data_IF_248542304087
#
_entry.id   IF_248542304087
#
_cell.length_a   1.000
_cell.length_b   1.000
_cell.length_c   1.000
_cell.angle_alpha   90.00
_cell.angle_beta   90.00
_cell.angle_gamma   90.00
#
_symmetry.space_group_name_H-M   'P 1'
#
loop_
_entity.id
_entity.type
_entity.pdbx_description
1 polymer ?
#
# COMPACT_ATOMS: atom_id res chain seq x y z
N UNK A 1 -30.57 -11.66 -5.85
CA UNK A 1 -29.71 -11.95 -7.16
C UNK A 1 -29.14 -13.27 -6.94
N UNK A 2 -29.11 -13.88 -7.76
CA UNK A 2 -28.74 -15.51 -7.38
C UNK A 2 -27.02 -15.65 -7.44
N UNK A 3 -26.84 -16.52 -6.50
CA UNK A 3 -25.30 -16.82 -6.53
C UNK A 3 -24.65 -17.21 -7.84
N UNK A 4 -23.59 -16.70 -8.17
CA UNK A 4 -22.59 -17.28 -9.37
C UNK A 4 -22.66 -16.78 -10.99
N UNK A 5 -23.29 -15.23 -10.74
CA UNK A 5 -23.22 -14.80 -11.53
C UNK A 5 -22.19 -14.11 -11.92
N UNK A 6 -21.48 -13.76 -12.75
CA UNK A 6 -20.12 -13.12 -12.99
C UNK A 6 -20.70 -11.85 -12.43
N UNK A 7 -21.56 -11.12 -13.13
CA UNK A 7 -21.64 -9.61 -12.72
C UNK A 7 -22.48 -9.48 -11.83
N UNK A 8 -22.72 -10.17 -10.65
CA UNK A 8 -23.10 -10.24 -9.58
C UNK A 8 -22.37 -8.92 -8.94
N UNK A 9 -21.35 -9.40 -8.42
CA UNK A 9 -20.46 -9.04 -7.39
C UNK A 9 -21.33 -6.78 -7.83
N UNK A 10 -20.46 -7.16 -8.99
CA UNK A 10 -20.62 -5.43 -9.55
C UNK A 10 -21.66 -4.66 -9.51
N UNK A 11 -23.04 -5.59 -9.74
CA UNK A 11 -24.71 -5.08 -9.96
C UNK A 11 -24.86 -4.63 -8.64
N UNK A 12 -24.07 -5.39 -7.66
CA UNK A 12 -24.36 -5.12 -6.17
C UNK A 12 -23.81 -4.17 -5.62
N UNK A 13 -22.45 -3.95 -6.06
CA UNK A 13 -21.64 -3.18 -5.46
C UNK A 13 -22.09 -1.15 -6.10
N UNK A 14 -22.35 -1.40 -7.59
CA UNK A 14 -23.39 -0.07 -7.88
C UNK A 14 -24.44 0.08 -7.41
N UNK A 15 -25.62 -0.70 -7.18
CA UNK A 15 -26.62 -0.46 -6.21
C UNK A 15 -26.13 -0.03 -4.87
N UNK A 16 -25.20 -0.19 -3.88
CA UNK A 16 -25.36 0.04 -2.71
C UNK A 16 -24.21 1.35 -2.89
N UNK A 17 -23.55 1.50 -3.87
CA UNK A 17 -23.18 3.04 -4.25
C UNK A 17 -23.90 4.11 -4.11
N UNK A 18 -25.18 3.61 -5.23
CA UNK A 18 -26.24 4.83 -5.59
C UNK A 18 -26.89 5.06 -3.72
N UNK A 19 -27.28 3.84 -3.45
CA UNK A 19 -28.10 3.71 -1.78
C UNK A 19 -27.39 4.59 -0.92
N UNK A 20 -26.27 4.70 -1.33
CA UNK A 20 -25.02 5.32 0.37
C UNK A 20 -23.91 6.60 -0.37
N UNK A 21 -24.74 7.10 -1.36
CA UNK A 21 -24.10 7.65 -2.16
C UNK A 21 -23.56 9.30 -1.14
N UNK A 22 -24.26 9.06 -0.72
CA UNK A 22 -24.38 10.72 0.46
C UNK A 22 -23.49 10.16 1.40
N UNK A 23 -23.19 8.72 2.08
CA UNK A 23 -22.91 8.34 2.99
C UNK A 23 -20.74 7.78 2.78
N UNK A 24 -21.10 7.80 1.31
CA UNK A 24 -19.73 6.92 0.94
C UNK A 24 -18.38 8.04 1.36
N UNK A 25 -17.38 7.73 1.89
CA UNK A 25 -16.14 8.17 2.19
C UNK A 25 -16.02 9.33 3.82
N UNK A 26 -17.50 9.16 3.51
CA UNK A 26 -18.00 10.20 4.63
C UNK A 26 -17.75 9.37 6.16
N UNK A 27 -18.72 8.65 6.70
CA UNK A 27 -18.74 8.04 7.50
C UNK A 27 -19.07 6.24 7.06
N UNK A 28 -19.14 6.07 5.82
CA UNK A 28 -19.33 4.71 5.47
C UNK A 28 -18.08 4.19 4.18
N UNK A 29 -17.81 3.27 4.22
CA UNK A 29 -17.17 2.28 3.40
C UNK A 29 -17.50 1.01 2.93
N UNK A 30 -17.99 1.23 1.47
CA UNK A 30 -18.12 -0.02 1.08
C UNK A 30 -17.06 -0.80 0.13
N UNK A 31 -16.99 -2.06 0.61
CA UNK A 31 -16.79 -2.66 -0.86
C UNK A 31 -17.35 -4.38 -0.85
N UNK A 32 -18.04 -4.43 -2.00
CA UNK A 32 -18.78 -5.80 -2.30
C UNK A 32 -20.04 -5.51 -1.29
N UNK A 33 -19.93 -6.66 -0.56
CA UNK A 33 -21.20 -7.34 0.39
C UNK A 33 -20.32 -6.80 2.34
N UNK A 34 -19.25 -6.23 1.92
CA UNK A 34 -18.53 -6.08 3.33
C UNK A 34 -18.74 -4.36 3.80
N UNK A 35 -19.40 -3.74 4.58
CA UNK A 35 -19.61 -2.41 4.82
C UNK A 35 -19.43 -2.21 6.33
N UNK A 36 -18.12 -1.06 6.25
CA UNK A 36 -17.98 -0.38 7.54
C UNK A 36 -18.61 0.91 7.76
N UNK A 37 -18.98 1.29 8.82
CA UNK A 37 -19.20 2.45 9.50
C UNK A 37 -18.12 2.58 10.33
N UNK A 38 -18.10 4.38 10.78
CA UNK A 38 -16.61 4.50 11.40
C UNK A 38 -17.09 5.98 11.42
N UNK A 39 -16.74 6.66 12.46
CA UNK A 39 -16.88 7.78 13.36
C UNK A 39 -15.74 8.03 14.34
N UNK A 40 -15.84 9.84 14.36
CA UNK A 40 -14.87 10.00 15.91
C UNK A 40 -15.11 10.04 17.29
N UNK A 41 -15.78 9.78 17.55
CA UNK A 41 -16.76 9.62 18.91
C UNK A 41 -17.68 8.70 18.71
N UNK A 42 -17.82 8.65 20.17
CA UNK A 42 -19.27 7.38 20.36
C UNK A 42 -20.64 8.28 20.00
N UNK A 43 -20.97 8.98 20.37
CA UNK A 43 -21.85 10.09 20.33
C UNK A 43 -22.45 10.41 18.72
N UNK A 44 -21.95 10.60 18.10
CA UNK A 44 -21.69 10.70 16.65
C UNK A 44 -21.40 9.68 16.15
N UNK A 45 -21.01 8.02 16.57
CA UNK A 45 -21.61 6.99 16.16
C UNK A 45 -22.30 6.09 15.94
N UNK A 46 -23.29 6.29 17.14
CA UNK A 46 -24.98 6.42 17.12
C UNK A 46 -25.73 6.59 16.32
N UNK A 47 -25.39 7.87 15.71
CA UNK A 47 -26.16 9.23 15.00
C UNK A 47 -25.83 8.41 13.19
N UNK A 48 -24.57 8.13 13.43
CA UNK A 48 -24.37 7.32 12.24
C UNK A 48 -24.71 6.03 11.89
N UNK A 49 -25.00 5.40 12.73
CA UNK A 49 -25.20 4.14 12.68
C UNK A 49 -27.04 4.00 12.61
N UNK A 50 -27.53 4.68 13.49
CA UNK A 50 -28.94 5.07 13.00
C UNK A 50 -29.47 5.36 11.76
N UNK A 51 -29.14 6.57 11.03
CA UNK A 51 -28.90 7.15 9.69
C UNK A 51 -28.78 5.82 8.45
N UNK A 52 -27.39 5.34 8.84
CA UNK A 52 -26.98 3.90 8.53
C UNK A 52 -28.71 3.01 7.93
N UNK A 53 -28.89 2.45 9.18
CA UNK A 53 -29.88 1.44 9.35
C UNK A 53 -31.08 1.99 8.86
N UNK A 54 -31.35 2.88 9.03
CA UNK A 54 -32.67 3.43 8.32
C UNK A 54 -32.64 3.44 7.02
N UNK A 55 -31.54 3.79 6.42
CA UNK A 55 -31.22 3.94 5.01
C UNK A 55 -31.57 2.24 4.39
N UNK A 56 -30.70 1.60 4.90
CA UNK A 56 -30.28 0.38 5.01
C UNK A 56 -32.18 -0.03 4.85
N UNK A 57 -33.07 -0.14 5.86
CA UNK A 57 -34.35 -0.70 5.92
C UNK A 57 -35.43 -0.09 4.79
N UNK A 58 -35.34 1.11 4.58
CA UNK A 58 -35.99 2.25 3.58
C UNK A 58 -35.85 1.59 2.07
N UNK A 59 -34.79 0.44 2.03
CA UNK A 59 -34.14 0.07 0.77
C UNK A 59 -34.22 -1.51 0.91
N UNK A 60 -34.39 -2.05 1.56
CA UNK A 60 -35.27 -3.53 1.94
C UNK A 60 -34.10 -4.14 2.02
N UNK A 61 -32.85 -3.57 2.37
CA UNK A 61 -31.25 -4.79 2.94
C UNK A 61 -31.43 -4.78 4.28
N UNK A 62 -31.03 -6.27 4.53
CA UNK A 62 -31.19 -6.95 6.09
C UNK A 62 -29.81 -7.21 6.12
N UNK A 63 -28.43 -6.47 6.54
CA UNK A 63 -27.78 -7.12 7.35
C UNK A 63 -27.37 -8.89 7.83
N UNK A 64 -26.95 -9.85 8.10
CA UNK A 64 -27.04 -10.95 8.66
C UNK A 64 -26.62 -10.26 10.26
N UNK A 65 -27.18 -10.18 11.19
CA UNK A 65 -26.74 -9.98 12.42
C UNK A 65 -25.69 -10.96 12.96
N UNK A 66 -25.61 -11.93 12.95
CA UNK A 66 -24.93 -13.09 13.18
C UNK A 66 -23.23 -13.02 12.68
N UNK A 67 -23.43 -11.91 11.60
CA UNK A 67 -21.82 -11.45 10.93
C UNK A 67 -21.45 -10.15 11.47
N UNK A 68 -22.52 -9.41 12.11
CA UNK A 68 -22.13 -8.01 12.47
C UNK A 68 -21.21 -7.51 13.14
N UNK A 69 -20.80 -6.70 13.49
CA UNK A 69 -19.47 -6.75 14.41
C UNK A 69 -20.07 -4.91 14.69
N UNK A 70 -20.61 -4.65 16.31
CA UNK A 70 -21.01 -3.42 16.74
C UNK A 70 -20.35 -2.56 17.31
N UNK A 71 -19.87 -1.24 17.74
CA UNK A 71 -19.17 -0.63 18.91
C UNK A 71 -18.05 -1.35 19.14
N UNK A 72 -17.15 -1.28 18.01
CA UNK A 72 -16.10 -2.09 18.12
C UNK A 72 -14.80 -0.96 17.97
N UNK A 73 -13.44 -1.02 19.10
CA UNK A 73 -12.49 0.16 18.71
C UNK A 73 -11.38 -0.59 17.52
N UNK A 74 -12.01 -1.92 17.52
CA UNK A 74 -11.09 -2.18 15.91
C UNK A 74 -11.80 -3.36 15.32
N UNK A 75 -11.84 -3.30 13.66
CA UNK A 75 -12.54 -4.68 13.10
C UNK A 75 -11.79 -5.21 11.68
N UNK A 76 -11.89 -6.20 11.83
CA UNK A 76 -11.76 -7.25 10.40
C UNK A 76 -12.00 -6.77 9.25
N UNK A 77 -11.44 -5.85 8.51
CA UNK A 77 -12.16 -5.47 7.26
C UNK A 77 -11.21 -5.91 6.12
N UNK A 78 -12.00 -6.11 5.25
CA UNK A 78 -10.89 -6.43 4.03
C UNK A 78 -9.51 -7.44 4.06
N UNK A 79 -9.60 -8.03 5.19
CA UNK A 79 -8.41 -8.87 5.45
C UNK A 79 -7.43 -7.83 6.07
N UNK A 80 -7.90 -6.76 6.60
CA UNK A 80 -6.75 -5.86 7.15
C UNK A 80 -7.46 -5.54 9.10
N UNK A 81 -6.87 -5.34 10.05
CA UNK A 81 -7.07 -4.93 10.87
C UNK A 81 -7.21 -3.48 11.30
N UNK A 82 -8.55 -2.86 11.19
CA UNK A 82 -8.57 -1.29 11.34
C UNK A 82 -9.27 -0.94 12.65
N UNK A 83 -8.19 0.26 13.19
CA UNK A 83 -8.10 0.45 14.67
C UNK A 83 -8.11 2.09 14.35
N UNK A 84 -8.11 2.73 15.18
CA UNK A 84 -7.85 4.18 15.68
C UNK A 84 -6.72 4.31 15.70
N UNK A 85 -5.55 3.41 15.87
CA UNK A 85 -4.20 3.74 15.61
C UNK A 85 -3.49 3.38 14.47
N UNK A 86 -4.34 2.59 13.58
CA UNK A 86 -3.82 2.58 12.15
C UNK A 86 -4.74 1.18 11.58
N UNK A 87 -4.28 0.85 10.58
CA UNK A 87 -4.09 -0.29 9.93
C UNK A 87 -3.27 -1.31 10.33
N UNK A 88 -3.37 -2.57 10.64
CA UNK A 88 -2.68 -3.97 10.80
C UNK A 88 -2.87 -4.96 10.11
N UNK A 89 -1.72 -5.87 10.08
CA UNK A 89 -2.42 -7.16 8.91
C UNK A 89 -3.27 -8.02 9.81
N UNK A 90 -3.92 -8.73 9.33
CA UNK A 90 -5.21 -9.96 10.02
C UNK A 90 -4.05 -10.70 10.96
N UNK A 91 -3.71 -11.23 12.33
CA UNK A 91 -3.33 -11.61 12.71
C UNK A 91 -3.53 -13.66 12.64
N UNK A 92 -4.38 -14.00 12.23
CA UNK A 92 -4.43 -15.37 11.55
C UNK A 92 -3.44 -15.59 10.42
N UNK A 93 -3.78 -14.53 9.48
CA UNK A 93 -3.22 -14.50 8.20
C UNK A 93 -1.27 -14.47 8.39
N UNK A 94 -0.95 -13.48 8.87
CA UNK A 94 0.16 -13.32 9.49
C UNK A 94 0.43 -15.27 10.47
N UNK A 95 0.17 -15.42 10.94
CA UNK A 95 0.58 -16.58 11.76
C UNK A 95 0.55 -17.47 10.37
N UNK A 96 -0.49 -17.73 9.52
CA UNK A 96 -0.49 -18.70 7.80
C UNK A 96 0.88 -18.81 7.26
N UNK A 97 1.67 -16.85 7.50
CA UNK A 97 3.01 -16.91 6.62
C UNK A 97 3.78 -17.64 7.67
N UNK A 98 4.15 -17.28 8.93
CA UNK A 98 5.14 -17.32 10.43
C UNK A 98 5.01 -19.17 10.18
N UNK A 99 3.96 -20.00 9.39
CA UNK A 99 4.11 -21.12 10.04
C UNK A 99 4.09 -21.86 8.53
N UNK A 100 4.42 -20.96 7.64
CA UNK A 100 4.46 -21.76 6.68
C UNK A 100 5.61 -22.34 5.96
N UNK A 101 5.43 -23.62 5.74
CA UNK A 101 6.36 -24.86 5.38
C UNK A 101 7.10 -24.39 4.18
N UNK A 102 8.81 -24.60 4.34
CA UNK A 102 9.43 -24.19 3.00
C UNK A 102 8.34 -25.22 1.78
N UNK A 103 8.67 -24.41 0.45
CA UNK A 103 8.13 -24.67 -0.61
C UNK A 103 8.89 -25.64 -1.09
N UNK A 104 8.54 -27.01 -1.43
CA UNK A 104 9.31 -28.07 -2.32
C UNK A 104 8.92 -27.85 -3.60
N UNK A 105 7.66 -27.32 -4.61
CA UNK A 105 7.60 -27.27 -5.41
C UNK A 105 6.96 -25.90 -6.00
N UNK A 106 7.12 -25.55 -7.68
CA UNK A 106 7.00 -24.34 -7.93
C UNK A 106 5.47 -24.14 -7.96
N UNK A 107 4.75 -24.65 -7.98
CA UNK A 107 3.14 -23.97 -7.60
C UNK A 107 2.94 -23.79 -6.15
N UNK A 108 3.60 -24.54 -5.09
CA UNK A 108 3.85 -24.02 -3.29
C UNK A 108 4.43 -22.88 -3.27
N UNK A 109 5.21 -22.44 -4.36
CA UNK A 109 6.21 -20.73 -4.00
C UNK A 109 5.28 -20.14 -4.47
N UNK A 110 4.54 -20.07 -5.74
CA UNK A 110 3.74 -19.53 -6.41
C UNK A 110 2.47 -18.67 -5.35
N UNK A 111 1.95 -19.76 -4.70
CA UNK A 111 0.90 -19.54 -3.74
C UNK A 111 1.72 -18.93 -2.56
N UNK A 112 2.79 -18.97 -1.81
CA UNK A 112 3.20 -18.34 -1.00
C UNK A 112 3.31 -16.82 -1.70
N UNK A 113 4.11 -16.81 -2.49
CA UNK A 113 4.45 -15.44 -3.45
C UNK A 113 3.12 -14.72 -3.41
N UNK A 114 2.10 -15.06 -4.09
CA UNK A 114 1.25 -14.76 -4.32
C UNK A 114 -0.16 -14.68 -2.93
N UNK A 115 0.10 -15.04 -1.95
CA UNK A 115 -0.18 -14.62 -0.93
C UNK A 115 0.77 -13.58 0.12
N UNK A 116 1.96 -13.37 -0.28
CA UNK A 116 2.23 -12.52 0.51
C UNK A 116 2.35 -11.33 -0.49
N UNK A 117 1.93 -11.27 -1.62
CA UNK A 117 1.93 -9.95 -2.39
C UNK A 117 0.72 -8.98 -1.98
N UNK A 118 -0.56 -9.56 -1.20
CA UNK A 118 -1.63 -9.04 -0.48
C UNK A 118 -1.56 -7.84 0.26
N UNK A 119 0.07 -8.89 1.02
CA UNK A 119 0.47 -7.39 2.18
C UNK A 119 1.79 -6.83 1.89
N UNK A 120 2.17 -7.04 0.61
CA UNK A 120 3.53 -5.65 0.16
C UNK A 120 3.35 -4.63 0.87
N UNK A 121 2.55 -3.99 0.89
CA UNK A 121 2.26 -2.42 1.33
C UNK A 121 2.58 -2.00 2.34
N UNK A 122 2.74 -3.46 3.77
CA UNK A 122 3.29 -3.49 4.95
C UNK A 122 4.66 -4.07 5.58
N UNK A 123 5.68 -4.02 3.86
CA UNK A 123 7.14 -4.51 4.15
C UNK A 123 7.92 -3.60 3.17
N UNK A 124 8.59 -3.02 4.26
CA UNK A 124 9.77 -2.08 3.18
C UNK A 124 10.85 -3.02 2.40
N UNK A 125 10.72 -2.69 1.06
CA UNK A 125 11.83 -2.72 -0.01
C UNK A 125 11.51 -4.68 -0.24
N UNK A 126 9.92 -5.05 0.22
CA UNK A 126 9.49 -5.98 -0.18
C UNK A 126 9.95 -6.70 -1.78
N UNK A 127 9.68 -6.21 -2.71
CA UNK A 127 10.47 -6.29 -4.25
C UNK A 127 11.90 -7.07 -4.26
N UNK A 128 12.82 -6.55 -3.17
CA UNK A 128 14.02 -6.51 -2.86
C UNK A 128 14.44 -7.81 -2.15
N UNK A 129 13.40 -8.34 -0.52
CA UNK A 129 13.31 -9.18 -0.26
C UNK A 129 12.94 -10.45 -1.36
N UNK A 130 12.04 -10.53 -1.62
CA UNK A 130 11.07 -11.56 -2.81
C UNK A 130 12.51 -12.29 -4.09
N UNK A 131 13.39 -11.39 -4.66
CA UNK A 131 13.98 -11.31 -5.41
C UNK A 131 14.48 -12.66 -5.91
N UNK A 132 15.39 -13.39 -4.92
CA UNK A 132 15.53 -14.69 -4.87
C UNK A 132 14.75 -15.87 -4.88
N UNK A 133 13.45 -15.46 -4.50
CA UNK A 133 12.39 -16.61 -4.29
C UNK A 133 11.66 -16.10 -5.93
N UNK A 134 11.48 -15.21 -6.23
CA UNK A 134 11.07 -15.24 -7.56
C UNK A 134 11.86 -15.38 -9.05
N UNK A 135 13.05 -15.44 -8.74
CA UNK A 135 14.06 -15.85 -10.02
C UNK A 135 13.88 -17.40 -9.48
N UNK A 136 13.25 -18.32 -8.91
CA UNK A 136 13.29 -19.52 -8.45
C UNK A 136 12.14 -20.31 -9.69
N UNK A 137 11.25 -19.04 -9.93
CA UNK A 137 10.20 -19.06 -10.93
C UNK A 137 10.40 -19.18 -12.50
N UNK A 138 11.34 -18.72 -12.77
CA UNK A 138 11.67 -18.54 -14.27
C UNK A 138 11.92 -20.06 -14.37
N UNK A 139 11.67 -20.33 -15.96
CA UNK A 139 11.48 -21.50 -16.31
C UNK A 139 12.73 -21.71 -17.25
N UNK A 140 14.08 -21.36 -16.48
CA UNK A 140 15.02 -21.65 -16.92
C UNK A 140 16.09 -22.66 -16.44
N UNK A 141 15.52 -23.31 -15.59
CA UNK A 141 16.32 -23.64 -14.35
C UNK A 141 15.00 -25.02 -13.71
N UNK A 142 15.96 -26.33 -13.08
CA UNK A 142 15.17 -27.17 -12.29
C UNK A 142 15.02 -26.44 -11.03
N UNK A 143 13.93 -26.60 -10.48
CA UNK A 143 13.50 -25.86 -9.10
C UNK A 143 14.15 -26.58 -7.98
N UNK A 144 15.24 -25.49 -7.42
CA UNK A 144 16.18 -26.15 -6.61
C UNK A 144 15.85 -25.06 -5.49
N UNK A 145 15.88 -25.09 -4.44
CA UNK A 145 15.03 -24.05 -3.35
C UNK A 145 16.66 -24.54 -2.65
N UNK A 146 17.96 -23.54 -3.05
CA UNK A 146 19.13 -23.17 -2.62
C UNK A 146 18.96 -22.53 -1.19
N UNK A 147 19.94 -22.22 -0.32
CA UNK A 147 20.46 -21.51 0.66
C UNK A 147 20.03 -19.85 0.98
N UNK A 148 20.16 -19.59 -0.17
CA UNK A 148 19.93 -18.24 -0.55
C UNK A 148 18.73 -17.96 -0.49
N UNK A 149 17.73 -18.62 -1.46
CA UNK A 149 16.24 -18.89 -0.91
C UNK A 149 15.92 -18.81 0.05
N UNK A 150 16.57 -19.79 1.25
CA UNK A 150 15.90 -20.44 1.95
C UNK A 150 16.21 -19.21 3.43
N UNK A 151 17.31 -18.29 3.13
CA UNK A 151 17.58 -16.93 3.69
C UNK A 151 16.80 -16.00 3.55
N UNK A 152 16.08 -16.20 2.00
CA UNK A 152 14.94 -14.82 1.89
C UNK A 152 14.15 -14.97 2.34
N UNK A 153 13.38 -16.31 2.10
CA UNK A 153 12.34 -17.24 2.86
C UNK A 153 11.98 -16.79 4.34
N UNK A 154 13.26 -17.09 5.15
CA UNK A 154 12.87 -16.55 6.15
C UNK A 154 12.98 -15.11 6.75
N UNK A 155 13.42 -14.32 6.13
CA UNK A 155 13.24 -12.69 6.04
C UNK A 155 12.14 -12.27 5.97
N UNK A 156 11.80 -12.55 5.02
CA UNK A 156 10.16 -12.23 4.35
C UNK A 156 9.06 -12.81 5.89
N UNK A 157 9.64 -14.21 6.13
CA UNK A 157 8.81 -14.47 7.58
C UNK A 157 8.36 -13.78 8.64
N UNK A 158 9.76 -13.24 8.75
CA UNK A 158 9.93 -12.33 9.97
C UNK A 158 9.97 -11.04 9.79
N UNK A 159 9.75 -10.31 8.57
CA UNK A 159 9.13 -8.96 7.98
C UNK A 159 7.44 -9.01 8.01
N UNK A 160 7.08 -10.29 7.68
CA UNK A 160 5.45 -10.49 8.30
C UNK A 160 5.06 -10.35 9.79
N UNK A 161 5.95 -10.95 10.88
CA UNK A 161 6.02 -10.71 12.26
C UNK A 161 6.71 -9.60 12.49
N UNK A 162 7.26 -8.75 12.18
CA UNK A 162 7.94 -7.54 12.40
C UNK A 162 7.01 -6.34 12.08
N UNK A 163 6.39 -6.89 11.10
CA UNK A 163 6.01 -5.27 10.30
C UNK A 163 5.09 -4.43 11.35
N UNK A 164 5.39 -2.68 10.93
CA UNK A 164 4.89 -1.96 11.47
C UNK A 164 3.18 -2.18 11.50
N UNK A 165 2.44 -1.19 12.29
CA UNK A 165 1.15 -0.58 12.10
C UNK A 165 1.30 0.63 10.66
N UNK A 166 0.46 0.77 9.98
CA UNK A 166 0.55 1.37 9.17
C UNK A 166 -0.80 2.81 9.39
N UNK A 167 -0.10 4.37 9.40
CA UNK A 167 -1.26 4.96 9.66
C UNK A 167 -2.18 5.70 8.93
N UNK A 168 -3.76 5.69 9.24
CA UNK A 168 -4.03 6.48 8.54
C UNK A 168 -3.71 7.97 7.69
N UNK A 169 -4.18 8.18 6.18
CA UNK A 169 -3.79 9.04 6.04
C UNK A 169 -4.61 10.74 5.83
N UNK A 170 -3.98 11.39 6.43
CA UNK A 170 -4.28 12.86 6.81
C UNK A 170 -4.01 14.02 6.11
N UNK A 171 -4.96 14.41 5.38
CA UNK A 171 -4.39 15.52 3.97
C UNK A 171 -4.12 17.10 4.86
N UNK A 172 -4.52 17.11 6.06
CA UNK A 172 -3.39 18.31 7.20
C UNK A 172 -2.43 17.68 7.53
N UNK A 173 -1.90 16.78 7.36
CA UNK A 173 -0.94 16.38 7.56
C UNK A 173 0.85 16.48 6.78
N UNK A 174 1.78 17.77 7.57
CA UNK A 174 3.04 17.28 6.64
C UNK A 174 3.01 15.67 6.04
N UNK A 175 3.34 15.50 4.46
CA UNK A 175 3.78 13.95 4.05
C UNK A 175 5.32 14.26 3.08
N UNK A 176 5.44 13.17 3.25
CA UNK A 176 7.16 12.56 2.37
C UNK A 176 6.95 11.50 2.10
N UNK A 177 7.63 11.72 0.90
CA UNK A 177 7.63 10.33 0.05
C UNK A 177 9.67 9.82 0.25
N UNK A 178 9.93 9.01 1.06
CA UNK A 178 11.16 8.80 0.73
C UNK A 178 10.97 7.60 -0.26
N UNK A 179 12.28 7.63 -1.68
CA UNK A 179 12.39 7.01 -2.82
C UNK A 179 14.22 6.00 -2.30
N UNK A 180 13.55 4.70 -2.62
CA UNK A 180 14.91 4.07 -2.68
C UNK A 180 15.23 3.08 -4.14
N UNK A 181 15.86 3.75 -5.21
CA UNK A 181 16.18 2.38 -6.68
C UNK A 181 17.38 2.20 -6.10
N UNK A 182 17.07 0.57 -6.19
CA UNK A 182 18.31 -0.05 -6.54
C UNK A 182 18.57 -0.74 -7.94
N UNK A 183 19.69 -1.75 -8.12
CA UNK A 183 19.55 -1.85 -9.83
C UNK A 183 18.51 -2.55 -10.33
N UNK A 184 17.69 -3.40 -9.50
CA UNK A 184 16.99 -4.20 -10.49
C UNK A 184 15.06 -4.13 -9.39
N UNK A 185 15.21 -3.41 -8.61
CA UNK A 185 13.91 -2.96 -7.65
C UNK A 185 13.94 -1.42 -7.22
N UNK A 186 12.61 -0.69 -7.04
CA UNK A 186 12.07 0.70 -7.01
C UNK A 186 11.54 0.05 -5.11
N UNK A 187 12.31 0.80 -3.91
CA UNK A 187 11.47 0.57 -3.21
C UNK A 187 11.53 2.14 -2.74
N UNK A 188 9.85 2.36 -1.89
CA UNK A 188 9.53 3.39 -1.19
C UNK A 188 8.59 4.26 -0.19
N UNK A 189 8.26 4.47 0.66
CA UNK A 189 7.71 5.08 1.61
C UNK A 189 6.95 6.18 1.55
N UNK A 190 5.62 5.84 1.83
CA UNK A 190 4.80 7.22 2.15
C UNK A 190 5.00 7.39 3.25
N UNK A 191 4.95 8.38 4.04
CA UNK A 191 5.14 8.74 5.48
C UNK A 191 4.39 10.41 5.71
N UNK A 192 3.75 10.24 6.96
CA UNK A 192 3.42 11.44 7.55
C UNK A 192 4.03 12.02 8.90
N UNK A 193 4.00 13.13 9.22
CA UNK A 193 4.86 13.36 10.64
C UNK A 193 3.38 13.94 11.22
N UNK A 194 3.57 13.38 12.31
CA UNK A 194 3.01 14.23 13.41
C UNK A 194 3.44 14.34 14.77
N UNK A 195 3.03 14.68 15.82
CA UNK A 195 3.74 15.02 17.36
C UNK A 195 4.37 14.10 17.68
N UNK A 196 4.07 12.68 17.42
CA UNK A 196 5.24 11.43 17.67
C UNK A 196 6.39 11.18 16.62
N UNK A 197 6.53 11.91 15.31
CA UNK A 197 7.17 11.81 14.81
C UNK A 197 6.78 11.51 13.14
N UNK A 198 7.51 10.45 12.80
CA UNK A 198 7.66 10.04 11.16
C UNK A 198 6.61 8.76 11.16
N UNK A 199 5.84 8.38 10.72
CA UNK A 199 4.25 7.20 10.54
C UNK A 199 4.68 7.18 8.90
N UNK A 200 4.77 5.52 9.13
CA UNK A 200 4.58 5.06 7.53
C UNK A 200 2.86 4.91 7.35
N UNK A 201 2.10 5.23 5.85
CA UNK A 201 1.13 5.21 5.61
C UNK A 201 1.02 3.90 4.83
N UNK A 202 2.20 4.08 4.01
CA UNK A 202 2.23 2.78 3.09
C UNK A 202 3.98 2.81 2.35
N UNK A 203 3.97 1.17 1.87
CA UNK A 203 5.21 1.02 1.29
C UNK A 203 4.65 0.57 0.01
N UNK A 204 5.78 0.90 -0.89
CA UNK A 204 5.36 0.58 -2.11
C UNK A 204 6.87 0.29 -2.82
N UNK A 205 6.64 -0.85 -3.77
CA UNK A 205 7.88 -1.73 -4.23
C UNK A 205 7.42 -1.84 -5.89
N UNK A 206 8.49 -2.46 -6.56
CA UNK A 206 8.44 -2.54 -7.97
C UNK A 206 9.17 -2.87 -8.20
N UNK A 207 9.34 -3.91 -9.18
CA UNK A 207 10.93 -4.43 -9.80
C UNK A 207 10.80 -4.15 -11.44
N UNK A 208 12.05 -3.34 -11.80
CA UNK A 208 12.22 -3.24 -13.05
C UNK A 208 12.21 -3.85 -13.95
N UNK A 209 11.62 -3.16 -15.16
CA UNK A 209 11.12 -3.86 -16.76
C UNK A 209 12.63 -4.65 -17.22
N UNK A 210 12.84 -5.11 -18.15
CA UNK A 210 14.11 -5.57 -18.39
C UNK A 210 14.66 -4.20 -19.46
N UNK A 211 13.53 -3.31 -19.92
CA UNK A 211 14.05 -2.30 -20.55
C UNK A 211 14.96 -0.82 -19.60
N UNK A 212 13.89 -0.76 -18.28
CA UNK A 212 14.19 -0.23 -17.81
C UNK A 212 15.65 -0.19 -16.31
N UNK A 213 15.76 -1.65 -16.79
CA UNK A 213 17.35 -1.91 -16.37
C UNK A 213 18.62 -1.46 -16.92
N UNK A 214 18.51 -1.18 -18.31
CA UNK A 214 19.04 -0.46 -18.82
C UNK A 214 19.32 1.11 -19.17
N UNK A 215 18.25 1.98 -18.46
CA UNK A 215 18.37 3.30 -17.91
C UNK A 215 19.28 3.47 -17.51
N UNK A 216 20.69 4.81 -17.39
CA UNK A 216 21.20 5.40 -16.55
C UNK A 216 20.73 5.38 -15.10
N UNK A 217 22.17 5.31 -14.17
CA UNK A 217 21.02 4.96 -12.40
C UNK A 217 20.49 6.47 -12.35
N UNK A 218 20.58 7.80 -12.79
CA UNK A 218 20.07 8.83 -12.84
C UNK A 218 18.27 8.86 -13.14
N UNK A 219 18.15 8.25 -14.42
CA UNK A 219 16.90 7.91 -14.98
C UNK A 219 15.98 7.16 -14.02
N UNK A 220 16.94 5.82 -13.31
CA UNK A 220 15.85 4.89 -12.65
C UNK A 220 15.61 5.50 -11.23
N UNK A 221 16.36 6.59 -10.86
CA UNK A 221 16.19 7.31 -9.67
C UNK A 221 14.58 7.81 -10.03
N UNK A 222 14.61 8.78 -11.14
CA UNK A 222 13.82 9.89 -11.70
C UNK A 222 12.35 8.68 -11.76
N UNK A 223 12.70 7.35 -12.34
CA UNK A 223 11.58 6.70 -12.81
C UNK A 223 11.06 6.10 -11.15
N UNK A 224 11.97 5.59 -10.58
CA UNK A 224 11.61 5.33 -9.09
C UNK A 224 10.69 6.13 -8.08
N UNK A 225 10.82 7.48 -8.11
CA UNK A 225 9.85 8.69 -7.80
C UNK A 225 8.37 8.63 -8.90
N UNK A 226 8.65 8.68 -10.10
CA UNK A 226 7.58 9.18 -10.67
C UNK A 226 6.43 7.60 -10.51
N UNK A 227 7.33 6.74 -10.53
CA UNK A 227 6.31 5.47 -10.04
C UNK A 227 5.22 5.65 -8.89
N UNK A 228 6.49 5.97 -7.83
CA UNK A 228 5.65 6.23 -6.15
C UNK A 228 4.51 6.93 -6.13
N UNK A 229 5.19 8.07 -7.17
CA UNK A 229 3.97 9.12 -7.46
C UNK A 229 2.61 9.13 -7.69
N UNK A 230 2.76 8.16 -8.89
CA UNK A 230 1.76 7.48 -9.84
C UNK A 230 0.42 6.41 -8.79
N UNK A 231 1.45 5.61 -7.92
CA UNK A 231 0.68 4.74 -7.09
C UNK A 231 -0.06 5.55 -6.07
N UNK A 232 1.19 6.66 -5.24
CA UNK A 232 -0.02 7.42 -4.69
C UNK A 232 -0.85 8.63 -5.05
N UNK A 233 -0.93 8.76 -6.38
CA UNK A 233 -1.75 9.97 -7.14
C UNK A 233 -2.81 10.66 -6.51
N UNK A 234 -3.50 9.54 -5.97
CA UNK A 234 -5.08 10.11 -5.04
C UNK A 234 -4.91 10.80 -3.85
N UNK A 235 -4.01 9.98 -3.10
CA UNK A 235 -3.33 10.36 -1.76
C UNK A 235 -2.61 12.27 -2.38
N UNK A 236 -1.66 12.04 -2.71
CA UNK A 236 -0.67 13.31 -2.99
C UNK A 236 -1.69 14.73 -3.45
N UNK A 237 -2.71 14.10 -4.42
CA UNK A 237 -3.75 15.41 -5.32
C UNK A 237 -4.99 15.74 -4.13
N UNK A 238 -4.82 15.10 -2.96
CA UNK A 238 -5.58 15.17 -1.89
C UNK A 238 -5.07 16.61 -0.58
N UNK A 239 -3.74 16.38 -0.88
CA UNK A 239 -3.36 16.85 0.05
C UNK A 239 -3.36 19.09 -0.29
N UNK A 240 -3.73 19.49 0.86
CA UNK A 240 -3.94 21.07 0.50
C UNK A 240 -2.16 21.63 0.25
N UNK A 241 -1.31 21.02 0.76
CA UNK A 241 0.02 22.00 1.03
C UNK A 241 0.78 20.59 0.14
N UNK A 242 2.36 21.75 -0.36
CA UNK A 242 3.33 20.80 -0.49
C UNK A 242 3.85 19.57 0.06
N UNK A 243 4.47 18.42 -0.76
CA UNK A 243 4.68 17.59 0.16
C UNK A 243 6.14 17.53 0.21
N UNK A 244 6.73 16.80 0.47
CA UNK A 244 8.51 16.20 0.08
C UNK A 244 8.90 15.06 -0.24
N UNK A 245 9.85 15.13 -1.50
CA UNK A 245 10.35 13.80 -2.09
C UNK A 245 11.41 13.66 -1.88
N UNK A 246 12.08 12.63 -0.53
CA UNK A 246 13.48 12.72 -0.48
C UNK A 246 14.58 11.57 -1.71
N UNK A 247 15.40 11.82 -1.51
CA UNK A 247 16.23 11.09 -2.89
C UNK A 247 17.49 11.59 -1.75
N UNK A 248 18.13 10.29 -2.36
CA UNK A 248 20.01 9.83 -2.32
C UNK A 248 20.77 10.38 -3.69
N UNK A 249 20.20 10.79 -4.69
CA UNK A 249 20.64 11.17 -5.63
C UNK A 249 20.17 12.78 -5.87
N UNK A 250 21.44 13.52 -5.67
CA UNK A 250 21.25 14.86 -5.57
C UNK A 250 21.07 15.40 -7.42
N UNK A 251 21.34 14.87 -8.07
CA UNK A 251 21.11 15.67 -9.65
C UNK A 251 19.77 16.12 -9.53
N UNK A 252 18.84 15.10 -9.23
CA UNK A 252 17.41 15.10 -9.26
C UNK A 252 17.10 16.11 -8.72
N UNK A 253 17.43 17.04 -7.46
CA UNK A 253 17.06 17.88 -6.79
C UNK A 253 16.66 19.34 -7.99
N UNK A 254 17.88 19.82 -9.04
CA UNK A 254 17.57 20.18 -9.70
C UNK A 254 16.85 20.07 -11.53
N UNK A 255 16.54 18.78 -11.03
CA UNK A 255 15.54 18.20 -12.08
C UNK A 255 14.31 18.68 -12.94
N UNK A 256 13.58 19.74 -12.01
CA UNK A 256 12.30 21.00 -12.35
C UNK A 256 12.68 21.78 -13.41
N UNK A 257 14.00 21.97 -13.07
CA UNK A 257 15.18 23.25 -13.47
C UNK A 257 15.26 23.58 -14.70
N UNK A 258 15.96 21.99 -14.74
CA UNK A 258 16.90 21.82 -16.25
C UNK A 258 16.35 22.06 -17.04
N UNK A 259 16.65 23.19 -18.35
CA UNK A 259 16.67 23.62 -19.70
C UNK A 259 16.23 22.34 -20.77
N UNK A 260 17.07 21.49 -20.68
CA UNK A 260 17.40 20.28 -21.62
C UNK A 260 16.62 19.00 -20.80
N UNK A 261 16.02 18.46 -21.44
CA UNK A 261 15.39 16.85 -20.70
C UNK A 261 15.50 15.85 -21.91
N UNK A 262 15.77 14.31 -21.41
CA UNK A 262 15.73 13.64 -22.28
C UNK A 262 13.99 13.27 -22.64
N UNK A 263 13.57 12.78 -23.59
CA UNK A 263 12.51 12.15 -24.34
C UNK A 263 11.85 11.29 -22.49
N UNK A 264 12.65 10.75 -22.01
CA UNK A 264 11.75 9.65 -20.50
C UNK A 264 11.45 11.11 -19.98
N UNK A 265 12.55 12.00 -19.33
CA UNK A 265 12.63 13.01 -18.92
C UNK A 265 11.07 13.88 -18.98
N UNK A 266 10.91 14.36 -19.95
CA UNK A 266 9.98 14.88 -20.51
C UNK A 266 8.93 14.72 -19.91
N UNK A 267 8.30 13.04 -20.54
CA UNK A 267 6.89 12.73 -20.12
C UNK A 267 6.98 12.15 -18.77
N UNK A 268 7.74 12.37 -17.97
CA UNK A 268 7.79 12.21 -16.71
C UNK A 268 7.37 13.74 -16.17
N UNK A 269 7.50 14.88 -16.50
CA UNK A 269 7.70 16.40 -16.05
C UNK A 269 6.12 16.45 -16.77
N UNK A 270 5.72 15.88 -17.59
CA UNK A 270 4.58 16.53 -17.71
C UNK A 270 3.38 15.86 -16.64
N UNK A 271 3.57 14.32 -16.10
CA UNK A 271 2.92 14.43 -14.86
C UNK A 271 3.50 14.87 -13.55
N UNK A 272 4.88 15.01 -13.45
CA UNK A 272 5.07 15.93 -12.33
C UNK A 272 4.47 17.50 -11.98
N UNK A 273 4.37 17.52 -13.32
CA UNK A 273 3.89 18.90 -13.55
C UNK A 273 2.40 19.15 -12.53
N UNK A 274 1.50 18.51 -12.77
CA UNK A 274 0.02 18.17 -11.77
C UNK A 274 0.38 17.96 -10.57
N UNK A 275 1.52 17.84 -9.75
CA UNK A 275 1.69 17.69 -8.42
C UNK A 275 2.44 18.72 -8.11
N UNK A 276 2.14 19.05 -6.50
CA UNK A 276 3.13 20.08 -5.97
C UNK A 276 3.89 19.77 -4.92
N UNK A 277 5.06 19.43 -4.96
CA UNK A 277 6.06 18.89 -4.02
C UNK A 277 7.54 19.65 -4.27
N UNK A 278 8.47 19.36 -3.23
CA UNK A 278 10.22 19.63 -3.41
C UNK A 278 10.93 18.08 -3.28
N UNK A 279 11.99 18.22 -4.05
CA UNK A 279 12.76 17.04 -4.06
C UNK A 279 13.91 17.73 -3.15
N UNK A 280 14.10 17.14 -2.14
CA UNK A 280 14.86 17.39 -1.29
C UNK A 280 15.90 15.98 -1.09
N UNK A 281 17.50 16.04 -1.47
CA UNK A 281 18.68 15.25 -1.18
C UNK A 281 18.59 15.03 0.16
N UNK A 282 19.36 13.81 0.63
CA UNK A 282 19.30 12.97 1.76
C UNK A 282 20.67 12.07 1.47
N UNK A 283 22.14 12.38 1.91
CA UNK A 283 23.11 11.29 1.92
C UNK A 283 21.85 10.34 2.59
N UNK A 284 22.42 8.97 1.68
CA UNK A 284 21.94 7.30 2.17
C UNK A 284 22.59 7.09 3.53
N UNK A 285 23.79 7.50 4.42
CA UNK A 285 24.55 7.23 5.70
C UNK A 285 23.43 7.21 6.65
N UNK A 286 22.32 8.73 5.98
CA UNK A 286 21.14 9.20 7.65
C UNK A 286 20.22 8.50 7.25
N UNK A 287 20.02 7.83 6.32
CA UNK A 287 18.69 6.86 6.31
C UNK A 287 17.91 5.57 6.99
N UNK A 288 19.83 5.61 7.47
CA UNK A 288 19.88 4.28 8.57
C UNK A 288 20.02 4.35 10.00
N UNK A 289 19.55 5.96 10.52
CA UNK A 289 19.50 6.12 11.75
C UNK A 289 17.99 5.60 12.15
N UNK A 290 17.62 4.71 12.96
CA UNK A 290 16.11 4.50 13.55
C UNK A 290 16.08 5.80 14.50
N UNK A 291 14.75 6.25 14.16
CA UNK A 291 14.28 6.89 14.90
C UNK A 291 13.64 6.08 15.07
N UNK A 292 13.76 5.23 16.77
CA UNK A 292 13.07 4.53 17.84
C UNK A 292 11.66 4.26 17.40
N UNK A 293 11.38 3.18 16.89
CA UNK A 293 10.13 2.21 17.27
C UNK A 293 9.98 2.33 18.70
#
# INVERSE_FOLDING_TARGET
>A
MPFGLTDSPASFQNLVNDIFADFLDIFVVVYLDDIMVFSSSEEEHVKHLDSFLQRMRDNNFFPKASKCVFHASSVEYLGYVVSSDGLKMDSPKVQKIRNWTQPKIIKALQSLLGFANFYCCFIKNYSKKIAALTSLLKNNSPFIFNEEAFSKFQIIKEAFTTAPILSHFNTSLPTIVDTDTSDYALGSVLSQLNDSGKHPIEFYTCTLLPAELNYEIHEKELLGIVWALKHWRAFLLSLSNSFEVLTDHSSLQYFMSSKVLTCCQACCAEFLSALHFTITYRPGRLGTLPDAF
#
